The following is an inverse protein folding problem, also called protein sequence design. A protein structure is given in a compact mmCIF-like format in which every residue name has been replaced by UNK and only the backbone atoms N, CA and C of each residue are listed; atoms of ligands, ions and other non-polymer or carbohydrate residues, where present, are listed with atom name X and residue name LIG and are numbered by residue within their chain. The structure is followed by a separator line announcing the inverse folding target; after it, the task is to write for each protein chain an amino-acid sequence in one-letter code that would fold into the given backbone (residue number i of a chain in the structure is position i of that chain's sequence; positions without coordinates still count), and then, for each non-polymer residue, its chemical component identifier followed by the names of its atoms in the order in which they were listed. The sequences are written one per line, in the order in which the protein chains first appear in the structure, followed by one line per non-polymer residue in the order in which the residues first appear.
data_IF_275821817654
#
_entry.id   IF_275821817654
#
_cell.length_a   1.000
_cell.length_b   1.000
_cell.length_c   1.000
_cell.angle_alpha   90.00
_cell.angle_beta   90.00
_cell.angle_gamma   90.00
#
_symmetry.space_group_name_H-M   'P 1'
#
loop_
_entity.id
_entity.type
_entity.pdbx_description
1 polymer ?
#
# COMPACT_ATOMS: atom_id res chain seq x y z
N UNK A 1 2.12 20.58 3.77
CA UNK A 1 0.61 19.34 3.77
C UNK A 1 0.69 18.57 4.58
N UNK A 2 -0.52 17.99 5.12
CA UNK A 2 -0.93 16.74 5.70
C UNK A 2 -1.55 15.79 5.17
N UNK A 3 -1.54 14.80 4.71
CA UNK A 3 -2.28 13.33 4.09
C UNK A 3 -2.45 12.17 4.72
N UNK A 4 -3.37 12.04 4.39
CA UNK A 4 -3.82 10.51 5.08
C UNK A 4 -3.86 9.35 4.13
N UNK A 5 -3.52 8.15 4.16
CA UNK A 5 -3.02 6.89 3.44
C UNK A 5 -4.01 6.21 4.30
N UNK A 6 -5.07 5.84 3.80
CA UNK A 6 -5.84 4.69 3.73
C UNK A 6 -5.47 2.88 3.65
N UNK A 7 -4.44 2.28 4.62
CA UNK A 7 -4.30 1.22 4.42
C UNK A 7 -4.59 0.16 5.08
N UNK A 8 -5.85 0.09 5.50
CA UNK A 8 -6.74 -0.73 5.81
C UNK A 8 -7.55 -1.71 5.02
N UNK A 9 -8.65 -2.34 4.91
CA UNK A 9 -9.50 -3.59 4.68
C UNK A 9 -9.09 -4.85 4.69
N UNK A 10 -9.96 -5.43 4.30
CA UNK A 10 -9.69 -7.02 4.43
C UNK A 10 -8.99 -8.09 3.25
N UNK A 11 -8.81 -7.10 2.52
CA UNK A 11 -8.15 -7.85 1.54
C UNK A 11 -8.40 -9.33 0.40
N UNK A 12 -9.48 -9.39 0.61
CA UNK A 12 -10.42 -10.24 0.50
C UNK A 12 -10.43 -11.33 -1.17
N UNK A 13 -10.08 -9.77 -1.85
CA UNK A 13 -10.05 -10.03 -3.52
C UNK A 13 -8.61 -11.03 -3.85
N UNK A 14 -7.84 -10.79 -3.24
CA UNK A 14 -6.24 -11.21 -3.18
C UNK A 14 -5.99 -12.57 -1.91
N UNK A 15 -7.10 -13.14 -1.85
CA UNK A 15 -6.93 -14.38 -1.14
C UNK A 15 -6.48 -15.12 -2.11
N UNK A 16 -5.54 -16.58 -1.47
CA UNK A 16 -5.18 -16.24 -0.04
C UNK A 16 -4.14 -15.59 0.37
N UNK A 17 -3.34 -14.90 -0.71
CA UNK A 17 -2.24 -14.34 -0.24
C UNK A 17 -2.17 -13.32 0.81
N UNK A 18 -3.49 -12.66 1.07
CA UNK A 18 -3.67 -11.73 2.18
C UNK A 18 -3.91 -11.88 3.71
N UNK A 19 -4.04 -13.53 3.17
CA UNK A 19 -3.79 -13.85 4.84
C UNK A 19 -2.27 -13.80 5.93
N UNK A 20 -1.57 -13.43 4.59
CA UNK A 20 0.03 -13.62 5.46
C UNK A 20 0.63 -12.15 5.35
N UNK A 21 0.35 -11.24 3.88
CA UNK A 21 0.50 -9.99 4.09
C UNK A 21 -0.64 -8.77 3.93
N UNK A 22 -0.55 -7.68 4.63
CA UNK A 22 -1.40 -7.07 4.14
C UNK A 22 -1.31 -6.44 2.58
N UNK A 23 -2.10 -6.26 2.23
CA UNK A 23 -2.38 -5.63 0.82
C UNK A 23 -1.75 -4.17 0.42
N UNK A 24 -1.76 -3.21 1.51
CA UNK A 24 -0.80 -2.44 1.20
C UNK A 24 0.38 -2.18 1.77
N UNK A 25 0.85 -3.78 1.90
CA UNK A 25 2.69 -3.86 2.17
C UNK A 25 2.63 -5.29 0.77
N UNK A 26 1.82 -5.06 0.03
CA UNK A 26 2.36 -6.52 -0.84
C UNK A 26 3.53 -5.44 -2.02
N UNK A 27 4.69 -6.21 -2.04
CA UNK A 27 5.98 -6.08 -3.32
C UNK A 27 4.97 -5.97 -4.45
N UNK A 28 5.24 -4.55 -4.94
CA UNK A 28 5.41 -4.20 -6.21
C UNK A 28 6.75 -3.93 -6.88
N UNK A 29 7.31 -5.59 -7.43
CA UNK A 29 8.98 -5.03 -7.72
C UNK A 29 9.62 -4.93 -6.57
N UNK A 30 10.78 -3.80 -6.69
CA UNK A 30 11.48 -3.22 -5.62
C UNK A 30 11.26 -3.07 -4.16
N UNK A 31 9.55 -2.01 -4.48
CA UNK A 31 8.93 -1.15 -3.14
C UNK A 31 7.68 -1.77 -2.99
N UNK A 32 6.63 -1.34 -1.55
CA UNK A 32 5.42 -1.91 -1.31
C UNK A 32 4.48 -0.84 -2.64
N UNK A 33 3.13 -1.31 -2.19
CA UNK A 33 2.19 -0.45 -2.48
C UNK A 33 2.37 0.96 -1.94
N UNK A 34 2.48 0.96 -0.56
CA UNK A 34 2.41 2.33 0.42
C UNK A 34 3.66 3.31 -0.17
N UNK A 35 4.80 2.78 -0.13
CA UNK A 35 5.78 3.22 -0.48
C UNK A 35 5.97 3.97 -1.76
N UNK A 36 4.91 3.41 -2.98
CA UNK A 36 4.85 3.67 -3.80
C UNK A 36 3.59 5.58 -3.77
N UNK A 37 2.69 5.29 -3.20
CA UNK A 37 2.29 6.13 -2.32
C UNK A 37 2.38 7.34 -2.16
N UNK A 38 3.46 7.22 -0.99
CA UNK A 38 4.64 7.89 0.00
C UNK A 38 5.45 8.86 -1.19
N UNK A 39 6.16 8.15 -2.15
CA UNK A 39 6.81 8.85 -3.01
C UNK A 39 5.81 9.69 -4.12
N UNK A 40 4.94 9.52 -4.51
CA UNK A 40 3.46 10.10 -4.73
C UNK A 40 3.25 11.68 -4.37
N UNK A 41 3.03 11.00 -3.19
CA UNK A 41 2.88 12.45 -2.36
C UNK A 41 4.10 13.37 -2.12
N UNK A 42 5.28 12.87 -1.96
CA UNK A 42 6.61 13.47 -1.59
C UNK A 42 6.83 14.13 -3.24
N UNK A 43 6.46 14.04 -4.46
CA UNK A 43 6.56 14.74 -5.52
C UNK A 43 5.37 15.92 -5.90
N UNK A 44 4.42 16.26 -4.99
CA UNK A 44 3.59 16.99 -5.25
C UNK A 44 3.32 17.82 -3.53
N UNK A 45 4.19 17.04 -3.09
CA UNK A 45 3.78 18.28 -1.56
C UNK A 45 5.27 18.74 -1.63
#
# INVERSE_FOLDING_TARGET
MKAIILAGGKGTRLLPITKVLPKSLFPVGDKTIVEYLLQKFKAVG
#
